data_IF_700734812442
#
_entry.id   IF_700734812442
#
_cell.length_a   1.000
_cell.length_b   1.000
_cell.length_c   1.000
_cell.angle_alpha   90.00
_cell.angle_beta   90.00
_cell.angle_gamma   90.00
#
_symmetry.space_group_name_H-M   'P 1'
#
loop_
_entity.id
_entity.type
_entity.pdbx_description
1 polymer ?
#
# COMPACT_ATOMS: atom_id res chain seq x y z
N UNK A 1 34.87 50.30 -21.99
CA UNK A 1 34.54 50.07 -20.16
C UNK A 1 33.52 48.31 -20.49
N UNK A 2 34.54 47.63 -19.58
CA UNK A 2 33.83 45.78 -19.44
C UNK A 2 32.33 46.36 -19.31
N UNK A 3 31.37 46.11 -19.56
CA UNK A 3 29.70 46.49 -18.56
C UNK A 3 29.70 45.62 -17.30
N UNK A 4 29.30 45.90 -16.31
CA UNK A 4 29.31 45.05 -14.98
C UNK A 4 28.24 44.38 -15.15
N UNK A 5 28.54 42.75 -14.92
CA UNK A 5 27.07 41.92 -14.96
C UNK A 5 26.07 42.20 -14.26
N UNK A 6 25.37 41.62 -14.01
CA UNK A 6 24.21 41.85 -12.83
C UNK A 6 24.60 40.76 -12.02
N UNK A 7 23.93 41.21 -10.90
CA UNK A 7 24.05 40.72 -9.65
C UNK A 7 23.04 39.12 -9.66
N UNK A 8 24.02 37.72 -9.20
CA UNK A 8 23.58 36.53 -9.94
C UNK A 8 24.10 36.22 -11.14
N UNK A 9 24.92 36.84 -11.98
CA UNK A 9 25.16 35.63 -13.09
C UNK A 9 25.93 34.71 -13.14
N UNK A 10 26.56 35.68 -11.76
CA UNK A 10 28.37 34.85 -11.95
C UNK A 10 29.82 35.62 -12.38
N UNK A 11 30.48 34.61 -12.09
CA UNK A 11 31.89 35.62 -12.94
C UNK A 11 32.59 33.97 -13.45
N UNK A 12 33.26 34.66 -14.62
CA UNK A 12 34.17 33.65 -15.92
C UNK A 12 35.62 34.06 -15.79
N UNK A 13 36.36 33.44 -15.42
CA UNK A 13 38.02 33.75 -15.81
C UNK A 13 38.46 32.40 -16.36
N UNK A 14 39.60 33.06 -17.17
CA UNK A 14 40.72 32.10 -17.43
C UNK A 14 41.36 31.48 -16.89
N UNK A 15 41.85 30.40 -16.54
CA UNK A 15 42.88 29.94 -15.59
C UNK A 15 44.51 29.74 -16.26
N UNK A 16 45.47 29.39 -15.27
CA UNK A 16 46.85 29.11 -15.89
C UNK A 16 46.66 28.31 -16.87
N UNK A 17 45.88 26.99 -16.81
CA UNK A 17 46.12 25.70 -17.32
C UNK A 17 45.31 26.26 -18.73
N UNK A 18 44.74 26.85 -18.79
CA UNK A 18 44.29 27.40 -20.49
C UNK A 18 42.50 27.06 -20.34
N UNK A 19 42.18 26.91 -19.47
CA UNK A 19 40.90 26.40 -19.11
C UNK A 19 40.14 27.52 -18.85
N UNK A 20 38.64 27.68 -18.86
CA UNK A 20 37.94 28.71 -18.62
C UNK A 20 37.07 27.78 -17.07
N UNK A 21 37.36 28.74 -16.27
CA UNK A 21 36.25 28.96 -15.17
C UNK A 21 35.21 29.68 -14.91
N UNK A 22 33.67 29.78 -14.83
CA UNK A 22 32.06 30.29 -14.24
C UNK A 22 32.50 29.74 -12.29
N UNK A 23 32.24 30.85 -11.98
CA UNK A 23 32.12 30.84 -10.53
C UNK A 23 30.84 31.26 -10.02
N UNK A 24 29.97 31.02 -9.56
CA UNK A 24 28.28 31.49 -9.23
C UNK A 24 28.05 31.20 -7.43
N UNK A 25 27.41 31.89 -7.20
CA UNK A 25 26.33 31.40 -5.61
C UNK A 25 25.81 30.61 -5.87
N UNK A 26 26.23 29.74 -4.99
CA UNK A 26 24.87 27.98 -5.01
C UNK A 26 23.67 28.17 -3.85
N UNK A 27 24.19 29.36 -2.63
CA UNK A 27 23.29 29.45 -1.89
C UNK A 27 24.34 30.03 -0.76
N UNK A 28 23.51 29.97 0.68
CA UNK A 28 23.67 30.28 1.43
C UNK A 28 23.79 29.66 2.77
N UNK A 29 25.05 29.68 3.79
CA UNK A 29 25.07 28.43 4.90
C UNK A 29 23.81 29.08 6.07
N UNK A 30 22.96 28.26 6.22
CA UNK A 30 21.63 28.00 6.92
C UNK A 30 22.49 28.87 8.29
N UNK A 31 23.38 28.46 8.95
CA UNK A 31 23.47 28.67 10.34
C UNK A 31 24.81 29.96 10.45
N UNK A 32 25.35 30.31 9.15
CA UNK A 32 26.39 30.96 9.45
C UNK A 32 26.16 32.27 8.67
N UNK A 33 25.35 32.52 7.32
CA UNK A 33 24.93 33.34 6.20
C UNK A 33 25.87 33.40 5.10
N UNK A 34 27.39 32.73 5.43
CA UNK A 34 27.96 32.52 4.47
C UNK A 34 27.69 31.85 2.94
N UNK A 35 28.35 32.64 2.05
CA UNK A 35 27.51 32.51 0.40
C UNK A 35 28.88 31.03 0.38
N UNK A 36 28.26 29.79 -0.26
CA UNK A 36 28.59 28.52 -1.11
C UNK A 36 28.68 28.91 -2.23
N UNK A 37 30.09 29.17 -2.50
CA UNK A 37 30.57 29.01 -4.65
C UNK A 37 30.84 27.87 -4.77
N UNK A 38 30.16 27.87 -5.82
CA UNK A 38 30.65 26.57 -6.81
C UNK A 38 30.82 27.20 -8.15
N UNK A 39 31.85 26.15 -8.66
CA UNK A 39 32.40 26.15 -9.99
C UNK A 39 32.30 25.41 -11.27
N UNK A 40 32.39 25.72 -12.41
CA UNK A 40 32.41 24.86 -13.82
C UNK A 40 33.32 25.06 -14.16
N UNK A 41 33.86 24.12 -14.96
CA UNK A 41 34.87 24.52 -16.07
C UNK A 41 34.79 24.08 -17.55
N UNK A 42 35.51 24.99 -18.35
CA UNK A 42 34.56 24.69 -19.88
C UNK A 42 36.26 24.71 -20.96
N UNK A 43 36.27 24.13 -21.97
CA UNK A 43 37.36 24.25 -22.54
C UNK A 43 37.26 25.42 -23.36
N UNK A 44 36.43 25.74 -23.60
CA UNK A 44 36.29 27.31 -24.62
C UNK A 44 35.44 28.08 -23.34
N UNK A 45 35.35 28.97 -23.83
CA UNK A 45 34.64 30.80 -22.63
C UNK A 45 33.07 30.35 -23.16
N UNK A 46 32.76 30.02 -24.41
CA UNK A 46 31.63 29.26 -24.39
C UNK A 46 30.75 28.85 -23.67
N UNK A 47 31.44 27.36 -23.82
CA UNK A 47 30.87 26.25 -23.24
C UNK A 47 31.02 26.43 -21.88
N UNK A 48 32.11 27.37 -21.10
CA UNK A 48 32.23 27.59 -19.57
C UNK A 48 30.47 28.42 -19.35
N UNK A 49 30.09 29.34 -20.23
CA UNK A 49 29.15 30.16 -19.89
C UNK A 49 27.93 29.24 -20.32
N UNK A 50 27.64 28.55 -21.35
CA UNK A 50 26.49 27.72 -21.20
C UNK A 50 26.45 26.69 -20.10
N UNK A 51 27.76 25.88 -19.98
CA UNK A 51 27.32 25.37 -18.28
C UNK A 51 27.07 26.22 -17.35
N UNK A 52 27.59 27.10 -17.13
CA UNK A 52 27.46 28.43 -15.58
C UNK A 52 26.46 28.97 -15.98
N UNK A 53 25.41 29.18 -16.64
CA UNK A 53 23.81 29.58 -16.75
C UNK A 53 23.01 28.09 -16.61
N UNK A 54 23.28 26.86 -17.03
CA UNK A 54 22.63 26.15 -16.29
C UNK A 54 22.89 25.76 -15.11
N UNK A 55 24.19 25.74 -14.53
CA UNK A 55 24.42 25.50 -13.41
C UNK A 55 23.55 26.62 -12.47
N UNK A 56 23.89 27.68 -12.48
CA UNK A 56 22.77 28.73 -12.10
C UNK A 56 21.26 28.40 -12.04
N UNK A 57 20.96 28.23 -13.34
CA UNK A 57 19.31 27.63 -13.45
C UNK A 57 18.80 26.20 -12.35
N UNK A 58 19.91 25.38 -12.36
CA UNK A 58 20.32 24.43 -11.28
C UNK A 58 20.08 24.25 -9.98
N UNK A 59 20.97 25.58 -9.59
CA UNK A 59 21.13 26.09 -8.34
C UNK A 59 19.83 27.01 -7.27
N UNK A 60 19.43 27.53 -8.40
CA UNK A 60 18.04 28.32 -8.12
C UNK A 60 16.99 27.40 -7.81
N UNK A 61 16.88 26.24 -8.72
CA UNK A 61 15.66 25.43 -8.25
C UNK A 61 16.18 24.56 -7.18
N UNK A 62 17.03 24.42 -6.80
CA UNK A 62 17.51 23.47 -5.54
C UNK A 62 17.79 24.38 -4.63
N UNK A 63 17.72 24.00 -3.02
CA UNK A 63 18.02 24.65 -1.66
C UNK A 63 19.10 23.92 -1.48
N UNK A 64 20.32 24.32 -1.97
CA UNK A 64 21.55 23.67 -1.74
C UNK A 64 22.34 23.25 -0.55
N UNK A 65 21.76 24.17 0.36
CA UNK A 65 21.90 24.01 1.85
C UNK A 65 21.42 23.52 2.67
N UNK A 66 20.41 22.90 2.24
CA UNK A 66 19.42 21.64 2.70
C UNK A 66 19.68 19.96 2.19
N UNK A 67 19.98 19.93 0.30
CA UNK A 67 20.29 19.17 -0.69
C UNK A 67 21.32 18.23 0.22
N UNK A 68 22.11 18.48 1.11
CA UNK A 68 22.87 17.13 1.44
C UNK A 68 23.40 17.18 3.08
N UNK A 69 21.87 17.15 3.30
CA UNK A 69 21.61 16.97 4.78
C UNK A 69 20.93 16.06 5.19
N UNK A 70 20.32 15.41 3.87
CA UNK A 70 20.04 14.17 3.52
C UNK A 70 20.72 12.76 2.67
N UNK A 71 20.68 11.56 3.89
CA UNK A 71 20.54 10.29 2.80
C UNK A 71 19.53 9.91 2.73
N UNK A 72 18.81 9.14 1.93
CA UNK A 72 18.28 8.59 1.30
C UNK A 72 17.36 8.15 2.85
N UNK A 73 17.82 7.00 3.51
CA UNK A 73 17.60 6.71 4.63
C UNK A 73 16.78 7.53 5.45
N UNK A 74 17.79 9.01 5.94
CA UNK A 74 17.06 10.23 6.37
C UNK A 74 16.02 11.20 5.81
N UNK A 75 16.02 10.74 4.96
CA UNK A 75 14.72 11.81 3.94
C UNK A 75 13.49 10.63 4.01
N UNK A 76 13.75 9.38 3.82
CA UNK A 76 12.08 8.57 4.02
C UNK A 76 11.87 8.30 5.27
N UNK A 77 12.80 8.36 6.93
CA UNK A 77 12.00 8.78 7.57
C UNK A 77 11.20 10.04 8.28
N UNK A 78 12.28 10.82 7.76
CA UNK A 78 11.40 12.80 7.98
C UNK A 78 10.44 12.42 6.98
N UNK A 79 10.22 11.97 5.66
CA UNK A 79 9.00 12.05 5.21
C UNK A 79 7.78 11.29 5.49
N UNK A 80 8.36 9.72 5.93
CA UNK A 80 6.96 9.03 6.80
C UNK A 80 6.53 9.88 8.01
N UNK A 81 7.32 10.30 8.73
CA UNK A 81 7.01 10.87 10.24
C UNK A 81 6.20 12.58 10.13
N UNK A 82 6.70 13.38 9.01
CA UNK A 82 6.12 14.54 8.78
C UNK A 82 5.16 14.59 7.59
N UNK A 83 4.75 13.43 6.62
CA UNK A 83 4.10 13.60 5.27
C UNK A 83 2.99 12.06 5.43
N UNK A 84 4.00 11.44 5.66
CA UNK A 84 2.84 10.29 4.80
C UNK A 84 1.81 10.03 6.35
N UNK A 85 2.66 9.78 7.40
CA UNK A 85 2.09 8.94 9.18
C UNK A 85 0.56 9.76 9.27
N UNK A 86 0.38 11.48 9.68
CA UNK A 86 -0.47 11.71 9.55
C UNK A 86 -1.98 11.56 8.50
N UNK A 87 -1.63 10.97 8.06
CA UNK A 87 -2.63 10.97 6.66
C UNK A 87 -2.64 9.57 5.99
N UNK A 88 -1.98 8.18 6.73
CA UNK A 88 -2.44 7.22 6.10
C UNK A 88 -2.55 6.09 7.36
N UNK A 89 -3.71 4.84 7.08
CA UNK A 89 -3.81 3.90 7.96
C UNK A 89 -2.84 3.38 8.56
N UNK A 90 -3.02 2.70 10.13
CA UNK A 90 -1.66 2.03 10.62
C UNK A 90 -1.64 1.19 10.16
N UNK A 91 -2.15 0.34 9.00
CA UNK A 91 -1.78 -1.17 8.55
C UNK A 91 -0.52 -0.50 7.79
N UNK A 92 -1.29 0.28 6.64
CA UNK A 92 -0.10 1.22 5.79
C UNK A 92 0.94 1.76 6.37
N UNK A 93 0.71 2.16 7.63
CA UNK A 93 2.38 2.89 8.41
C UNK A 93 3.01 1.80 8.76
N UNK A 94 2.45 0.80 9.37
CA UNK A 94 3.09 -0.47 9.21
C UNK A 94 3.76 -0.95 7.92
N UNK A 95 2.99 -1.11 6.72
CA UNK A 95 3.91 -1.44 5.69
C UNK A 95 4.78 -0.60 5.00
N UNK A 96 4.66 0.67 5.24
CA UNK A 96 5.81 1.74 4.77
C UNK A 96 6.51 1.67 6.29
N UNK A 97 6.87 1.55 7.25
CA UNK A 97 7.85 2.08 7.62
C UNK A 97 8.96 0.35 7.84
N UNK A 98 7.98 -0.69 7.69
CA UNK A 98 8.76 -2.13 7.45
C UNK A 98 9.77 -1.92 5.92
N UNK A 99 8.99 -1.84 4.94
CA UNK A 99 9.56 -1.18 3.99
C UNK A 99 10.99 -0.32 3.69
N UNK A 100 10.85 0.30 4.42
CA UNK A 100 11.52 1.83 4.57
C UNK A 100 13.16 1.00 5.62
N UNK A 101 12.96 0.37 6.54
CA UNK A 101 13.84 -0.32 7.72
C UNK A 101 14.14 -1.90 7.05
N UNK A 102 13.87 -2.53 6.62
CA UNK A 102 13.63 -3.39 6.68
C UNK A 102 14.87 -3.90 4.67
N UNK A 103 13.90 -2.58 3.55
CA UNK A 103 14.44 -3.20 2.67
C UNK A 103 15.37 -2.05 1.65
N UNK A 104 14.61 -0.94 1.88
CA UNK A 104 15.07 0.40 1.25
C UNK A 104 16.62 1.10 1.80
N UNK A 105 16.32 1.00 3.15
CA UNK A 105 17.65 1.54 3.93
C UNK A 105 18.97 0.34 4.16
N UNK A 106 18.40 0.01 4.33
CA UNK A 106 19.84 -1.39 3.95
C UNK A 106 20.64 -1.61 2.84
N UNK A 107 19.94 -1.25 1.76
CA UNK A 107 19.91 -1.35 -0.02
C UNK A 107 20.82 0.02 -0.60
N UNK A 108 19.87 1.38 -0.60
CA UNK A 108 20.52 2.13 -0.76
C UNK A 108 20.76 3.27 0.45
N UNK A 109 20.33 3.17 1.77
CA UNK A 109 19.61 4.43 2.44
C UNK A 109 20.71 5.35 2.96
N UNK A 110 21.96 4.65 2.40
CA UNK A 110 23.57 5.59 2.88
C UNK A 110 24.03 6.70 1.43
N UNK A 111 22.96 6.20 0.59
CA UNK A 111 23.21 7.17 -0.38
C UNK A 111 23.02 8.85 -0.43
N UNK A 112 23.72 9.69 -0.57
CA UNK A 112 23.10 11.14 -0.30
C UNK A 112 21.96 11.34 -1.57
N UNK A 113 20.80 12.46 -0.84
CA UNK A 113 19.83 12.24 -1.67
C UNK A 113 20.22 12.47 -3.14
N UNK A 114 20.80 13.54 -2.73
CA UNK A 114 20.54 14.23 -4.22
C UNK A 114 21.69 13.71 -5.24
N UNK A 115 22.33 12.34 -4.71
CA UNK A 115 23.07 12.07 -5.73
C UNK A 115 22.40 10.24 -5.74
N UNK A 116 21.29 9.99 -5.61
CA UNK A 116 20.02 8.91 -5.45
C UNK A 116 19.87 8.81 -7.50
N UNK A 117 20.39 7.91 -8.05
CA UNK A 117 19.82 7.90 -9.54
C UNK A 117 18.45 6.76 -9.74
N UNK A 118 18.06 7.15 -11.16
CA UNK A 118 17.27 5.43 -11.97
C UNK A 118 17.91 4.20 -11.56
N UNK A 119 19.10 4.37 -11.58
CA UNK A 119 20.05 3.33 -11.62
C UNK A 119 20.05 2.61 -10.21
N UNK A 120 20.27 3.58 -9.29
CA UNK A 120 20.32 2.62 -8.00
C UNK A 120 18.85 2.16 -7.49
N UNK A 121 17.93 2.87 -8.04
CA UNK A 121 16.66 2.64 -7.65
C UNK A 121 16.23 0.92 -8.39
N UNK A 122 16.89 1.03 -9.90
CA UNK A 122 16.15 -0.54 -10.48
C UNK A 122 16.94 -1.39 -10.05
N UNK A 123 18.32 -1.41 -9.79
CA UNK A 123 19.09 -2.52 -9.04
C UNK A 123 17.92 -3.01 -7.33
N UNK A 124 18.03 -1.68 -7.04
CA UNK A 124 16.86 -2.34 -5.32
C UNK A 124 16.00 -3.39 -6.21
N UNK A 125 15.44 -2.83 -7.28
CA UNK A 125 14.06 -3.52 -7.33
C UNK A 125 14.19 -4.86 -7.80
N UNK A 126 15.01 -4.91 -8.68
CA UNK A 126 15.87 -6.46 -9.43
C UNK A 126 16.16 -7.02 -8.35
N UNK A 127 17.23 -6.60 -7.46
CA UNK A 127 17.80 -7.63 -6.30
C UNK A 127 16.32 -7.94 -5.30
N UNK A 128 15.30 -7.08 -4.83
CA UNK A 128 13.88 -7.17 -4.17
C UNK A 128 13.43 -8.41 -4.87
N UNK A 129 13.20 -8.66 -6.29
CA UNK A 129 12.69 -8.97 -7.22
C UNK A 129 13.16 -10.76 -6.98
N UNK A 130 15.08 -10.60 -6.78
CA UNK A 130 15.51 -12.42 -6.62
C UNK A 130 15.68 -12.67 -5.74
N UNK A 131 16.16 -11.75 -4.70
CA UNK A 131 16.04 -12.02 -3.10
C UNK A 131 15.67 -11.56 -1.77
N UNK A 132 14.76 -10.70 -2.39
CA UNK A 132 13.88 -9.59 -1.13
C UNK A 132 13.33 -10.22 0.26
N UNK A 133 13.56 -11.92 -0.05
CA UNK A 133 12.45 -12.09 1.56
C UNK A 133 13.37 -12.08 2.57
N UNK A 134 13.25 -11.73 3.86
CA UNK A 134 13.66 -11.79 4.81
C UNK A 134 13.57 -12.94 5.46
N UNK A 135 12.42 -13.58 5.87
CA UNK A 135 12.47 -14.98 5.95
C UNK A 135 12.40 -16.50 5.25
N UNK A 136 13.42 -17.62 6.49
CA UNK A 136 14.22 -18.59 5.26
C UNK A 136 12.45 -18.99 4.55
N UNK A 137 13.55 -18.40 3.95
CA UNK A 137 12.42 -19.50 2.29
C UNK A 137 12.44 -21.13 2.19
N UNK A 138 10.93 -21.86 1.77
CA UNK A 138 11.33 -23.21 2.21
C UNK A 138 11.77 -23.97 1.06
N UNK A 139 12.12 -25.04 0.70
CA UNK A 139 12.85 -25.24 -0.49
C UNK A 139 11.86 -24.86 -1.86
N UNK A 140 10.56 -25.13 -2.11
CA UNK A 140 9.73 -24.62 -2.96
C UNK A 140 9.47 -23.42 -3.30
N UNK A 141 9.77 -22.32 -2.36
CA UNK A 141 9.45 -21.15 -2.67
C UNK A 141 10.65 -20.01 -3.38
N UNK A 142 10.17 -19.26 -4.15
CA UNK A 142 10.69 -18.08 -4.93
C UNK A 142 11.61 -17.16 -3.68
N UNK A 143 13.16 -17.11 -3.40
CA UNK A 143 13.18 -16.12 -2.78
C UNK A 143 12.74 -14.87 -2.43
N UNK A 144 12.84 -14.07 -3.75
CA UNK A 144 12.35 -12.70 -4.19
C UNK A 144 11.03 -12.51 -3.88
N UNK A 145 10.73 -10.90 -3.56
CA UNK A 145 9.32 -10.72 -3.35
C UNK A 145 8.33 -10.51 -4.89
N UNK A 146 7.39 -10.81 -4.76
CA UNK A 146 6.06 -10.60 -5.40
C UNK A 146 5.91 -9.12 -6.24
N UNK A 147 5.81 -9.36 -7.86
CA UNK A 147 5.39 -7.92 -7.77
C UNK A 147 4.89 -6.67 -7.79
N UNK A 148 3.66 -7.41 -7.22
CA UNK A 148 3.08 -6.75 -6.24
C UNK A 148 3.49 -6.17 -5.33
N UNK A 149 4.38 -6.34 -4.79
CA UNK A 149 5.06 -5.87 -3.44
C UNK A 149 6.39 -4.74 -3.57
N UNK A 150 6.97 -5.09 -4.96
CA UNK A 150 8.03 -4.45 -5.42
C UNK A 150 7.52 -3.08 -6.45
N UNK A 151 6.25 -2.97 -6.26
CA UNK A 151 5.14 -2.22 -7.15
C UNK A 151 5.24 -1.12 -6.28
N UNK A 152 4.60 -1.90 -5.06
CA UNK A 152 4.27 -1.03 -3.29
C UNK A 152 5.55 0.00 -2.71
N UNK A 153 6.61 -0.74 -3.15
CA UNK A 153 7.65 -0.26 -2.59
C UNK A 153 8.41 1.14 -3.57
N UNK A 154 7.99 0.49 -4.75
CA UNK A 154 8.15 1.90 -6.01
C UNK A 154 7.19 2.78 -5.70
N UNK A 155 5.68 2.96 -5.59
CA UNK A 155 4.82 3.75 -5.30
C UNK A 155 5.21 4.54 -4.09
N UNK A 156 5.56 4.19 -2.44
CA UNK A 156 6.20 4.41 -1.49
C UNK A 156 7.24 5.27 -1.92
N UNK A 157 8.31 4.96 -2.99
CA UNK A 157 9.66 5.46 -3.06
C UNK A 157 9.29 6.93 -3.83
N UNK A 158 8.24 7.01 -5.03
CA UNK A 158 8.03 7.65 -5.69
C UNK A 158 7.11 9.04 -4.90
N UNK A 159 6.48 8.95 -4.21
CA UNK A 159 5.76 9.74 -3.55
C UNK A 159 6.41 10.47 -2.51
N UNK A 160 7.60 9.66 -1.99
CA UNK A 160 9.01 10.61 -0.85
C UNK A 160 9.40 10.74 -1.59
N UNK A 161 9.94 10.73 -2.84
CA UNK A 161 10.63 11.34 -3.80
C UNK A 161 10.16 12.65 -4.41
N UNK A 162 9.15 12.63 -5.24
CA UNK A 162 8.44 13.74 -5.85
C UNK A 162 7.64 14.83 -4.62
N UNK A 163 7.91 14.26 -3.33
CA UNK A 163 7.95 15.34 -2.19
C UNK A 163 9.66 15.68 -2.09
N UNK A 164 10.41 15.72 -2.28
CA UNK A 164 11.89 15.80 -2.26
C UNK A 164 11.77 17.23 -3.21
N UNK A 165 11.18 16.63 -4.58
CA UNK A 165 11.24 17.75 -5.25
C UNK A 165 10.78 19.06 -5.23
N UNK A 166 9.21 19.04 -4.46
CA UNK A 166 8.23 19.77 -4.15
C UNK A 166 9.11 20.27 -3.20
N UNK A 167 10.18 20.16 -2.20
CA UNK A 167 10.93 20.75 -0.97
C UNK A 167 12.42 21.14 -1.95
N UNK A 168 12.50 20.93 -3.04
CA UNK A 168 13.87 21.81 -4.09
C UNK A 168 15.12 20.41 -3.50
N UNK A 169 15.09 19.35 -2.65
CA UNK A 169 16.17 18.39 -1.86
C UNK A 169 17.05 17.87 -3.51
N UNK A 170 16.07 17.60 -4.53
CA UNK A 170 16.53 17.06 -5.62
C UNK A 170 16.09 17.75 -6.78
N UNK A 171 16.65 18.01 -7.65
CA UNK A 171 15.64 18.10 -9.21
C UNK A 171 14.74 17.55 -9.76
N UNK A 172 14.68 15.94 -10.25
CA UNK A 172 13.44 15.57 -9.94
C UNK A 172 13.61 14.02 -9.65
N UNK A 173 12.27 13.21 -9.80
CA UNK A 173 12.17 12.72 -8.94
C UNK A 173 13.08 11.21 -10.14
N UNK A 174 14.03 10.07 -9.52
CA UNK A 174 14.46 9.34 -10.31
C UNK A 174 14.01 8.10 -10.38
N UNK A 175 12.31 7.89 -9.82
CA UNK A 175 11.71 6.86 -9.93
C UNK A 175 10.69 6.83 -11.26
N UNK A 176 10.94 8.23 -12.05
CA UNK A 176 9.91 7.91 -13.22
C UNK A 176 10.52 7.23 -14.29
N UNK A 177 12.08 7.33 -14.53
CA UNK A 177 12.27 6.50 -15.53
C UNK A 177 12.49 5.03 -14.90
N UNK A 178 12.20 4.22 -14.17
CA UNK A 178 12.20 3.35 -13.71
C UNK A 178 11.22 1.98 -14.39
N UNK A 179 12.20 0.92 -14.46
CA UNK A 179 11.23 -0.02 -15.62
C UNK A 179 10.52 -1.07 -14.18
N UNK A 180 9.28 -0.97 -14.06
CA UNK A 180 8.29 -1.48 -12.79
C UNK A 180 7.63 -3.16 -12.88
N UNK A 181 8.26 -3.82 -12.27
CA UNK A 181 7.54 -5.62 -12.97
C UNK A 181 6.27 -4.91 -13.04
N UNK A 182 5.48 -6.09 -14.24
CA UNK A 182 4.57 -6.44 -14.50
C UNK A 182 3.86 -7.00 -13.74
N UNK A 183 2.41 -6.90 -13.19
CA UNK A 183 1.17 -8.10 -12.57
C UNK A 183 0.59 -8.74 -13.34
N UNK A 184 1.13 -10.01 -12.75
CA UNK A 184 0.22 -10.60 -13.98
C UNK A 184 -1.12 -10.86 -13.15
N UNK A 185 -2.38 -10.83 -13.81
CA UNK A 185 -3.78 -11.22 -13.71
C UNK A 185 -3.75 -12.76 -13.33
N UNK A 186 -4.03 -12.94 -11.86
CA UNK A 186 -4.70 -14.58 -12.04
C UNK A 186 -5.93 -14.24 -11.92
N UNK A 187 -6.30 -15.46 -12.28
CA UNK A 187 -7.94 -15.76 -12.31
C UNK A 187 -8.23 -15.62 -11.25
N UNK A 188 -9.66 -15.33 -11.15
CA UNK A 188 -10.16 -15.11 -9.59
C UNK A 188 -10.48 -16.64 -9.50
N UNK A 189 -10.27 -17.54 -8.07
CA UNK A 189 -10.78 -18.36 -7.73
C UNK A 189 -12.14 -18.65 -7.49
N UNK A 190 -13.06 -18.94 -7.59
CA UNK A 190 -14.62 -19.00 -7.02
C UNK A 190 -14.80 -20.66 -5.93
N UNK A 191 -15.61 -20.59 -5.01
CA UNK A 191 -16.07 -22.23 -4.87
C UNK A 191 -17.22 -22.74 -5.57
N UNK A 192 -17.00 -23.43 -6.42
CA UNK A 192 -18.16 -24.38 -7.25
C UNK A 192 -19.10 -24.42 -6.60
N UNK A 193 -20.53 -23.84 -6.96
CA UNK A 193 -21.61 -24.24 -6.53
C UNK A 193 -21.91 -25.88 -6.04
N UNK A 194 -21.48 -26.80 -6.46
CA UNK A 194 -21.34 -28.14 -6.49
C UNK A 194 -20.37 -28.59 -5.22
N UNK A 195 -19.47 -27.81 -5.01
CA UNK A 195 -18.59 -28.13 -3.80
C UNK A 195 -19.50 -27.37 -2.42
N UNK A 196 -20.10 -26.64 -2.77
CA UNK A 196 -20.64 -25.73 -1.31
C UNK A 196 -20.98 -26.65 -0.23
N UNK A 197 -21.99 -27.60 -0.41
CA UNK A 197 -22.58 -28.74 0.16
C UNK A 197 -21.19 -29.28 1.35
N UNK A 198 -20.48 -29.89 0.49
CA UNK A 198 -18.79 -29.99 1.20
C UNK A 198 -18.11 -29.45 1.98
N UNK A 199 -18.22 -28.01 1.50
CA UNK A 199 -17.59 -27.45 2.13
C UNK A 199 -18.51 -26.71 3.69
N UNK A 200 -19.59 -26.68 3.81
CA UNK A 200 -20.32 -26.09 4.57
C UNK A 200 -20.25 -27.13 5.92
N UNK A 201 -20.24 -28.52 5.11
CA UNK A 201 -20.78 -30.03 5.86
C UNK A 201 -19.48 -29.72 6.65
N UNK A 202 -17.96 -29.64 6.44
CA UNK A 202 -17.16 -29.46 6.39
C UNK A 202 -16.89 -28.44 7.59
N UNK A 203 -17.55 -27.00 7.59
CA UNK A 203 -17.48 -25.83 8.34
C UNK A 203 -18.13 -26.80 9.56
N UNK A 204 -19.11 -26.97 9.55
CA UNK A 204 -20.15 -27.39 10.34
C UNK A 204 -19.57 -28.40 11.79
N UNK A 205 -18.94 -29.71 11.10
CA UNK A 205 -17.97 -30.48 11.79
C UNK A 205 -16.77 -29.92 12.47
N UNK A 206 -16.55 -28.59 12.58
CA UNK A 206 -15.47 -27.33 13.09
C UNK A 206 -16.36 -26.87 13.73
N UNK A 207 -17.67 -26.90 14.10
CA UNK A 207 -18.42 -25.71 14.75
C UNK A 207 -18.21 -24.30 14.29
N UNK A 208 -18.74 -24.52 12.84
CA UNK A 208 -17.73 -22.64 12.36
C UNK A 208 -19.16 -22.55 10.91
N UNK A 209 -19.94 -23.56 11.36
CA UNK A 209 -21.40 -23.90 9.91
C UNK A 209 -21.71 -22.03 9.82
N UNK A 210 -22.29 -21.05 11.14
CA UNK A 210 -23.03 -19.58 10.97
C UNK A 210 -22.12 -19.36 10.35
N UNK A 211 -20.92 -18.95 10.39
CA UNK A 211 -20.11 -18.27 10.42
C UNK A 211 -19.62 -18.12 8.50
N UNK A 212 -19.34 -19.54 7.93
CA UNK A 212 -19.35 -19.69 6.84
C UNK A 212 -20.24 -19.57 6.01
N UNK A 213 -21.44 -20.15 6.87
CA UNK A 213 -22.49 -19.90 5.88
C UNK A 213 -23.25 -18.57 5.62
N UNK A 214 -22.95 -17.29 6.55
CA UNK A 214 -23.00 -16.28 6.66
C UNK A 214 -22.28 -15.58 5.27
N UNK A 215 -20.46 -15.42 5.81
CA UNK A 215 -19.91 -15.33 4.50
C UNK A 215 -20.37 -15.85 2.92
N UNK A 216 -20.71 -16.89 2.94
CA UNK A 216 -20.89 -17.31 1.91
C UNK A 216 -22.57 -16.57 0.85
N UNK A 217 -23.49 -16.33 2.39
CA UNK A 217 -24.29 -15.49 1.38
C UNK A 217 -24.45 -13.81 1.49
N UNK A 218 -23.51 -13.42 2.17
CA UNK A 218 -23.27 -11.90 2.53
C UNK A 218 -22.24 -11.50 1.82
N UNK A 219 -21.45 -12.16 1.74
CA UNK A 219 -19.99 -11.66 1.14
C UNK A 219 -18.83 -10.69 1.66
N UNK A 220 -18.96 -10.69 2.84
CA UNK A 220 -18.51 -9.66 3.80
C UNK A 220 -16.92 -9.69 3.82
N UNK A 221 -16.60 -8.47 3.94
CA UNK A 221 -14.78 -8.38 4.29
C UNK A 221 -14.51 -9.37 5.37
N UNK A 222 -13.70 -10.28 5.35
CA UNK A 222 -12.37 -10.64 6.57
C UNK A 222 -12.65 -10.20 8.07
N UNK A 223 -12.46 -8.40 8.18
CA UNK A 223 -12.75 -7.79 8.80
C UNK A 223 -14.03 -7.16 9.40
N UNK A 224 -14.80 -7.52 8.79
CA UNK A 224 -16.41 -7.31 8.38
C UNK A 224 -17.06 -7.86 9.52
N UNK A 225 -16.58 -9.38 9.29
CA UNK A 225 -16.98 -10.81 9.60
C UNK A 225 -16.96 -10.84 11.11
N UNK A 226 -15.26 -10.87 11.16
CA UNK A 226 -15.23 -11.00 12.87
C UNK A 226 -15.66 -9.40 13.72
N UNK A 227 -16.05 -8.75 12.92
CA UNK A 227 -16.42 -7.41 14.14
C UNK A 227 -18.07 -7.41 14.27
N UNK A 228 -18.50 -8.62 13.64
CA UNK A 228 -19.79 -8.67 13.73
C UNK A 228 -20.06 -9.02 15.60
N UNK A 229 -21.23 -8.14 16.07
CA UNK A 229 -21.98 -8.34 17.43
C UNK A 229 -23.57 -8.60 16.86
N UNK A 230 -24.62 -9.16 18.08
CA UNK A 230 -25.64 -9.41 17.76
C UNK A 230 -26.50 -8.11 17.66
N UNK A 231 -26.11 -7.01 18.40
CA UNK A 231 -26.42 -5.42 17.70
C UNK A 231 -26.71 -5.30 16.34
N UNK A 232 -25.90 -5.71 15.53
CA UNK A 232 -25.61 -5.64 14.52
C UNK A 232 -26.72 -6.23 13.46
N UNK A 233 -27.73 -7.36 14.12
CA UNK A 233 -28.56 -8.00 13.30
C UNK A 233 -29.73 -7.58 13.92
N UNK A 234 -30.35 -7.61 12.51
CA UNK A 234 -31.96 -7.34 12.27
C UNK A 234 -32.69 -8.41 12.18
N UNK A 235 -33.69 -9.16 13.16
CA UNK A 235 -33.79 -10.49 12.81
C UNK A 235 -34.89 -10.84 12.32
N UNK A 236 -36.36 -9.05 12.21
CA UNK A 236 -37.71 -8.86 11.20
C UNK A 236 -37.44 -8.60 9.94
N UNK A 237 -35.95 -8.05 9.89
CA UNK A 237 -35.87 -7.47 8.52
C UNK A 237 -35.07 -8.63 7.45
N UNK A 238 -34.52 -9.28 8.33
CA UNK A 238 -33.43 -10.15 8.08
C UNK A 238 -31.67 -9.57 7.39
N UNK A 239 -31.38 -8.20 7.78
CA UNK A 239 -30.40 -7.43 7.61
C UNK A 239 -29.61 -7.33 8.67
N UNK A 240 -28.07 -7.01 8.02
CA UNK A 240 -26.87 -6.64 8.93
C UNK A 240 -26.48 -5.89 8.99
N UNK A 241 -26.33 -4.76 9.69
CA UNK A 241 -25.73 -3.45 9.59
C UNK A 241 -24.22 -4.22 9.59
N UNK A 242 -23.25 -3.39 8.49
CA UNK A 242 -21.98 -3.24 8.38
C UNK A 242 -21.74 -1.77 8.56
N UNK A 243 -21.36 -1.55 9.89
CA UNK A 243 -20.62 -0.57 9.90
C UNK A 243 -19.30 -0.18 11.12
N UNK A 244 -18.92 -1.39 11.04
CA UNK A 244 -17.28 -1.42 12.19
C UNK A 244 -16.74 -2.90 11.23
N UNK A 245 -15.12 -2.82 10.99
CA UNK A 245 -14.23 -3.53 11.12
C UNK A 245 -13.40 -3.53 11.77
N UNK A 246 -12.78 -4.97 11.79
CA UNK A 246 -11.56 -5.58 12.95
C UNK A 246 -10.62 -5.02 12.17
N UNK A 247 -8.96 -4.17 12.67
CA UNK A 247 -8.15 -4.05 12.01
C UNK A 247 -6.78 -3.89 13.24
N UNK A 248 -5.91 -3.43 12.67
CA UNK A 248 -4.82 -3.24 13.57
C UNK A 248 -4.32 -1.93 13.83
N UNK A 249 -3.57 -1.30 15.08
CA UNK A 249 -3.77 -0.39 15.31
C UNK A 249 -1.84 -0.47 15.52
N UNK A 250 -1.65 0.97 15.63
CA UNK A 250 0.04 1.41 15.44
C UNK A 250 0.67 0.52 16.24
N UNK A 251 0.26 -0.23 17.62
CA UNK A 251 0.98 -1.28 18.43
C UNK A 251 0.57 -2.52 17.96
N UNK A 252 0.45 -2.96 16.94
CA UNK A 252 0.06 -4.28 16.36
C UNK A 252 -1.30 -4.95 17.61
N UNK A 253 -1.82 -3.85 18.32
CA UNK A 253 -3.51 -4.40 18.66
C UNK A 253 -4.49 -4.70 17.66
N UNK A 254 -5.51 -5.56 18.16
CA UNK A 254 -6.56 -6.19 17.24
C UNK A 254 -7.80 -4.82 18.18
N UNK A 255 -8.15 -3.58 17.08
CA UNK A 255 -9.55 -2.89 17.50
C UNK A 255 -10.46 -2.72 16.71
N UNK A 256 -11.47 -2.42 17.19
CA UNK A 256 -12.65 -1.87 16.13
C UNK A 256 -12.68 -0.74 15.42
N UNK A 257 -12.69 -0.57 14.30
CA UNK A 257 -12.30 1.07 13.21
C UNK A 257 -13.85 0.47 12.75
N UNK A 258 -14.22 1.81 12.59
CA UNK A 258 -14.45 2.12 11.32
C UNK A 258 -14.20 2.04 9.73
N UNK A 259 -15.28 1.74 8.85
CA UNK A 259 -14.51 1.52 7.39
C UNK A 259 -13.68 2.55 6.52
N UNK A 260 -13.34 1.88 5.43
CA UNK A 260 -12.66 2.39 4.90
C UNK A 260 -12.75 4.04 4.10
N UNK A 261 -13.94 4.19 3.94
CA UNK A 261 -14.77 4.84 3.16
C UNK A 261 -16.43 4.80 4.00
N UNK A 262 -17.22 5.94 4.06
CA UNK A 262 -18.58 6.54 4.34
C UNK A 262 -19.53 5.45 3.62
N UNK A 263 -19.32 5.16 2.36
CA UNK A 263 -20.18 4.29 1.86
C UNK A 263 -20.13 2.40 1.92
N UNK A 264 -18.96 2.34 2.83
CA UNK A 264 -18.73 1.35 3.19
C UNK A 264 -19.56 0.94 4.54
N UNK A 265 -20.59 1.77 4.91
CA UNK A 265 -21.48 1.36 5.89
C UNK A 265 -22.75 0.86 5.46
N UNK A 266 -23.46 0.30 5.37
CA UNK A 266 -24.27 -1.02 5.07
C UNK A 266 -24.76 -1.80 5.32
N UNK A 267 -26.26 -1.91 5.53
CA UNK A 267 -27.20 -2.97 5.26
C UNK A 267 -27.32 -4.03 4.34
N UNK A 268 -26.93 -5.31 4.57
CA UNK A 268 -26.98 -6.49 4.17
C UNK A 268 -28.18 -7.43 4.46
N UNK A 269 -28.96 -7.64 3.36
CA UNK A 269 -29.96 -8.50 3.54
C UNK A 269 -29.10 -10.01 3.34
N UNK A 270 -29.40 -11.05 4.20
CA UNK A 270 -29.50 -12.76 4.76
C UNK A 270 -30.46 -13.44 4.04
N UNK A 271 -30.21 -14.15 3.60
CA UNK A 271 -31.60 -15.53 3.72
C UNK A 271 -32.18 -15.63 5.46
N UNK A 272 -33.37 -15.88 5.40
CA UNK A 272 -33.82 -16.43 6.42
C UNK A 272 -33.63 -17.43 6.94
N UNK A 273 -32.89 -18.73 6.45
CA UNK A 273 -32.52 -19.85 7.27
C UNK A 273 -30.76 -19.64 7.50
N UNK A 274 -30.46 -18.37 7.26
CA UNK A 274 -28.95 -17.38 7.87
C UNK A 274 -29.75 -17.13 9.61
N UNK A 275 -30.40 -16.56 8.92
CA UNK A 275 -30.77 -15.92 10.78
C UNK A 275 -31.24 -16.84 11.37
N UNK A 276 -31.91 -18.01 11.54
CA UNK A 276 -32.10 -19.40 11.98
C UNK A 276 -30.66 -20.30 12.83
N UNK A 277 -29.82 -20.00 11.40
CA UNK A 277 -28.97 -20.50 12.02
C UNK A 277 -27.82 -19.82 13.09
N UNK A 278 -27.76 -18.13 12.85
CA UNK A 278 -27.22 -17.10 13.87
C UNK A 278 -28.31 -17.15 15.27
N UNK A 279 -29.40 -17.46 15.59
CA UNK A 279 -30.17 -17.82 16.48
C UNK A 279 -29.35 -18.98 17.17
N UNK A 280 -29.31 -20.15 16.20
CA UNK A 280 -28.52 -21.23 17.45
C UNK A 280 -27.58 -20.91 17.59
N UNK A 281 -27.10 -20.22 17.15
CA UNK A 281 -25.17 -19.47 17.60
C UNK A 281 -25.12 -18.85 18.86
N UNK A 282 -26.10 -18.03 18.61
CA UNK A 282 -26.61 -16.81 19.79
C UNK A 282 -27.01 -17.66 20.91
N UNK A 283 -27.40 -18.84 20.95
CA UNK A 283 -28.07 -19.62 22.18
C UNK A 283 -26.96 -20.51 22.80
N UNK A 284 -25.63 -20.42 22.35
CA UNK A 284 -24.81 -21.26 22.71
C UNK A 284 -23.81 -20.54 23.91
N UNK A 285 -23.85 -18.98 23.38
CA UNK A 285 -23.48 -18.04 24.72
C UNK A 285 -24.03 -16.53 24.36
N UNK A 286 -25.34 -16.72 24.74
CA UNK A 286 -26.03 -15.46 24.90
C UNK A 286 -25.68 -14.15 25.87
N UNK A 287 -24.61 -14.00 26.93
CA UNK A 287 -24.06 -13.01 27.18
C UNK A 287 -22.51 -12.01 26.43
N UNK A 288 -22.39 -13.45 25.22
CA UNK A 288 -21.23 -12.71 24.80
C UNK A 288 -21.65 -11.67 23.38
N UNK A 289 -21.16 -10.19 23.26
CA UNK A 289 -21.53 -9.73 22.50
C UNK A 289 -20.80 -9.76 21.13
N UNK A 290 -20.13 -10.48 20.76
CA UNK A 290 -19.54 -11.00 19.73
C UNK A 290 -20.58 -12.21 18.81
N UNK A 291 -20.89 -11.92 17.57
CA UNK A 291 -21.47 -12.73 16.92
C UNK A 291 -20.88 -14.02 16.76
N UNK A 292 -19.53 -14.07 16.68
CA UNK A 292 -18.70 -15.69 16.28
C UNK A 292 -17.29 -15.10 17.49
N UNK A 293 -17.77 -15.31 18.89
CA UNK A 293 -16.26 -15.38 19.49
C UNK A 293 -15.28 -16.51 19.33
N UNK A 294 -13.88 -16.47 19.61
CA UNK A 294 -13.14 -16.82 19.78
C UNK A 294 -13.53 -17.89 20.74
N UNK A 295 -13.48 -19.44 20.54
CA UNK A 295 -13.15 -20.22 21.49
C UNK A 295 -12.41 -20.37 22.22
N UNK A 296 -11.07 -19.69 22.48
CA UNK A 296 -10.26 -19.64 23.20
C UNK A 296 -10.35 -18.79 24.14
N UNK A 297 -10.68 -17.77 23.74
CA UNK A 297 -10.39 -16.57 24.78
C UNK A 297 -11.95 -15.68 25.01
N UNK A 298 -12.97 -15.88 24.45
CA UNK A 298 -14.29 -15.72 24.24
C UNK A 298 -14.46 -13.76 23.68
N UNK A 299 -13.39 -13.53 22.90
CA UNK A 299 -13.26 -12.11 22.58
C UNK A 299 -13.86 -12.05 21.16
N UNK A 300 -13.47 -11.32 20.68
CA UNK A 300 -13.54 -11.12 18.98
C UNK A 300 -12.62 -12.09 18.29
N UNK A 301 -13.36 -13.18 17.16
CA UNK A 301 -12.03 -13.75 16.74
C UNK A 301 -11.34 -12.90 16.13
N UNK A 302 -9.87 -13.29 15.89
CA UNK A 302 -8.64 -12.91 15.14
C UNK A 302 -8.92 -13.21 13.65
N UNK A 303 -8.67 -12.06 13.12
CA UNK A 303 -9.05 -11.92 11.33
C UNK A 303 -8.44 -13.27 11.02
N UNK A 304 -6.52 -13.62 11.30
CA UNK A 304 -5.54 -14.33 10.90
C UNK A 304 -6.01 -15.84 11.14
N UNK A 305 -7.19 -15.99 12.40
CA UNK A 305 -7.04 -17.65 12.71
C UNK A 305 -8.68 -17.85 11.93
N UNK A 306 -9.49 -17.21 11.36
CA UNK A 306 -10.45 -17.08 10.25
C UNK A 306 -10.14 -17.18 9.12
N UNK A 307 -8.95 -16.95 8.57
CA UNK A 307 -8.30 -17.53 7.42
C UNK A 307 -7.76 -19.20 7.53
N UNK A 308 -7.01 -19.55 8.87
CA UNK A 308 -6.38 -21.11 9.28
C UNK A 308 -7.58 -21.63 9.26
N UNK A 309 -8.41 -21.24 9.75
CA UNK A 309 -9.49 -22.43 9.82
C UNK A 309 -10.53 -22.61 8.45
N UNK A 310 -10.35 -21.95 7.40
CA UNK A 310 -10.84 -21.82 6.46
C UNK A 310 -10.31 -22.96 5.60
N UNK A 311 -8.93 -22.47 5.59
CA UNK A 311 -7.58 -23.66 5.19
C UNK A 311 -8.08 -24.88 5.55
N UNK A 312 -8.43 -24.81 6.84
CA UNK A 312 -8.67 -26.50 7.37
C UNK A 312 -9.94 -26.47 6.79
N UNK A 313 -11.13 -26.60 6.70
CA UNK A 313 -12.08 -26.79 6.30
C UNK A 313 -12.05 -26.91 4.81
N UNK A 314 -11.25 -26.67 3.85
CA UNK A 314 -11.19 -26.44 2.48
C UNK A 314 -10.46 -28.10 2.60
N UNK A 315 -9.22 -28.44 3.22
CA UNK A 315 -9.01 -29.51 3.43
C UNK A 315 -9.45 -31.14 3.77
N UNK A 316 -10.35 -30.69 4.72
CA UNK A 316 -11.43 -31.76 5.36
C UNK A 316 -12.59 -32.14 4.62
N UNK A 317 -12.67 -30.92 3.41
CA UNK A 317 -13.63 -31.45 2.30
C UNK A 317 -13.38 -31.68 0.99
N UNK A 318 -11.52 -31.89 1.45
CA UNK A 318 -11.04 -32.15 -0.08
C UNK A 318 -11.12 -31.46 -1.34
N UNK A 319 -11.11 -30.31 -0.92
CA UNK A 319 -11.47 -28.97 -1.86
C UNK A 319 -10.18 -28.32 -1.96
N UNK A 320 -9.96 -27.93 -3.19
CA UNK A 320 -8.36 -26.97 -3.75
C UNK A 320 -8.40 -25.79 -2.67
N UNK A 321 -7.43 -25.34 -2.81
CA UNK A 321 -7.02 -23.79 -1.91
C UNK A 321 -7.48 -23.01 -3.04
N UNK A 322 -8.16 -22.05 -2.31
CA UNK A 322 -9.18 -20.88 -2.24
C UNK A 322 -8.77 -19.61 -0.86
N UNK A 323 -8.57 -18.58 -1.35
CA UNK A 323 -8.34 -17.47 -0.23
C UNK A 323 -9.29 -17.42 0.15
N UNK A 324 -9.78 -16.96 1.55
CA UNK A 324 -10.71 -16.38 2.34
C UNK A 324 -11.61 -15.59 1.47
N UNK A 325 -10.82 -14.25 0.94
CA UNK A 325 -11.45 -13.45 -0.08
C UNK A 325 -12.26 -13.90 -0.96
N UNK A 326 -11.57 -15.10 -1.93
CA UNK A 326 -12.17 -15.54 -2.57
C UNK A 326 -13.73 -16.38 -2.81
N UNK A 327 -14.33 -16.27 -1.39
CA UNK A 327 -15.73 -16.46 -0.67
C UNK A 327 -16.58 -15.09 -0.74
N UNK A 328 -15.67 -14.31 -1.02
CA UNK A 328 -17.13 -12.86 -1.50
C UNK A 328 -17.01 -13.16 -2.77
N UNK A 329 -15.61 -13.30 -3.55
CA UNK A 329 -15.80 -13.57 -5.16
C UNK A 329 -17.23 -14.67 -5.77
N UNK A 330 -17.39 -15.81 -4.83
CA UNK A 330 -17.84 -16.51 -4.78
C UNK A 330 -19.41 -16.30 -4.69
N UNK A 331 -20.02 -15.69 -3.47
CA UNK A 331 -21.13 -14.74 -3.04
C UNK A 331 -21.34 -13.62 -4.94
N UNK A 332 -20.34 -13.09 -4.87
CA UNK A 332 -20.88 -11.96 -6.41
C UNK A 332 -21.16 -12.74 -7.19
N UNK A 333 -20.73 -13.99 -7.34
CA UNK A 333 -21.00 -15.11 -8.97
C UNK A 333 -22.27 -15.58 -8.89
N UNK A 334 -22.75 -15.97 -7.55
CA UNK A 334 -23.33 -16.60 -7.11
C UNK A 334 -25.23 -15.72 -7.08
N UNK A 335 -24.78 -14.81 -6.80
CA UNK A 335 -25.97 -13.73 -6.25
C UNK A 335 -26.17 -13.53 -7.96
N UNK A 336 -25.38 -13.12 -8.79
CA UNK A 336 -25.07 -12.78 -10.33
C UNK A 336 -26.13 -13.76 -11.23
N UNK A 337 -25.70 -15.27 -11.03
CA UNK A 337 -26.02 -16.23 -11.65
C UNK A 337 -27.35 -16.78 -10.88
N UNK A 338 -27.95 -16.46 -10.01
CA UNK A 338 -29.31 -16.17 -9.24
C UNK A 338 -29.92 -15.28 -9.17
N UNK A 339 -30.02 -14.14 -10.21
CA UNK A 339 -30.44 -13.55 -11.16
C UNK A 339 -30.57 -11.84 -10.57
N UNK A 340 -29.36 -12.20 -9.19
CA UNK A 340 -29.76 -10.90 -8.14
C UNK A 340 -28.94 -9.47 -9.99
N UNK A 341 -29.54 -8.48 -9.57
CA UNK A 341 -28.63 -7.21 -10.76
C UNK A 341 -27.69 -7.05 -9.92
N UNK A 342 -26.55 -6.41 -11.20
CA UNK A 342 -25.06 -6.36 -10.83
C UNK A 342 -24.94 -4.90 -9.79
N UNK A 343 -26.34 -3.79 -10.17
CA UNK A 343 -26.02 -2.77 -9.18
C UNK A 343 -26.48 -3.13 -7.61
N UNK A 344 -27.55 -3.77 -7.63
CA UNK A 344 -27.53 -4.65 -6.02
C UNK A 344 -26.41 -5.60 -5.26
N UNK A 345 -25.28 -6.81 -6.24
CA UNK A 345 -24.52 -6.80 -5.83
C UNK A 345 -23.32 -6.17 -5.30
N UNK A 346 -23.55 -4.70 -6.57
CA UNK A 346 -22.39 -3.79 -6.37
C UNK A 346 -22.45 -3.05 -4.79
N UNK A 347 -23.28 -2.91 -4.45
CA UNK A 347 -24.10 -1.85 -3.57
C UNK A 347 -23.73 -2.77 -2.00
N UNK A 348 -24.22 -4.31 -2.01
CA UNK A 348 -24.17 -4.84 -1.03
C UNK A 348 -22.27 -4.87 -0.69
N UNK A 349 -21.86 -5.09 -1.71
CA UNK A 349 -20.22 -5.63 -2.16
C UNK A 349 -19.38 -4.09 -1.53
N UNK A 350 -20.52 -2.55 -1.73
CA UNK A 350 -19.37 -1.38 -1.68
C UNK A 350 -18.53 -1.44 -2.76
N UNK A 351 -18.92 -2.43 -4.15
CA UNK A 351 -17.95 -1.90 -5.24
C UNK A 351 -18.39 -0.94 -6.19
N UNK A 352 -17.00 0.59 -6.11
CA UNK A 352 -17.25 1.25 -7.00
C UNK A 352 -17.58 0.75 -8.60
N UNK A 353 -19.13 1.55 -8.72
CA UNK A 353 -19.29 0.62 -10.25
C UNK A 353 -18.87 1.81 -10.52
N UNK A 354 -17.43 1.80 -11.08
CA UNK A 354 -17.10 2.47 -12.85
C UNK A 354 -17.89 1.83 -14.03
N UNK A 355 -18.85 2.37 -14.37
CA UNK A 355 -19.61 2.22 -15.51
C UNK A 355 -17.99 2.63 -16.68
N UNK A 356 -17.84 1.50 -17.39
CA UNK A 356 -16.79 1.44 -18.33
C UNK A 356 -16.78 2.99 -19.39
N UNK A 357 -15.83 3.30 -19.30
CA UNK A 357 -16.19 5.32 -20.04
C UNK A 357 -15.92 4.63 -21.22
N UNK A 358 -16.57 5.56 -22.00
CA UNK A 358 -16.66 5.59 -23.28
C UNK A 358 -15.68 5.31 -24.08
N UNK A 359 -14.16 5.56 -23.31
CA UNK A 359 -13.03 4.99 -24.23
C UNK A 359 -12.77 3.83 -24.27
N UNK A 360 -13.53 2.99 -23.33
CA UNK A 360 -13.29 1.19 -23.22
C UNK A 360 -13.94 0.51 -24.43
N UNK A 361 -14.67 1.00 -25.22
CA UNK A 361 -16.09 0.48 -26.42
C UNK A 361 -15.10 0.79 -27.57
N UNK A 362 -14.09 0.73 -27.52
CA UNK A 362 -13.25 0.87 -29.17
C UNK A 362 -12.23 0.04 -29.34
#
# INVERSE_FOLDING_TARGET
MAKKRANGEGSIRKRSDGRWEGRYTAGYHPETGKRIIKNVLGKTQAECKAKLKKAIEESQSLDISRANEYTVATWLRTWFDLYAKPHIRPSTMNYYHRNIEQHVAPAIGDIPLNKLTTRDLQKLYNDLQSNGRLRKVQKKEKPGLSNSTVRGIHMMLHNALDRAVKEKLILSNPTENCIIPKIEKQEMKILHPDHISAYLNAAERRNALPMFYLELVSGLRKGELVALQWNDLDEANCTISVSKQASWDTEHQLILSRPKTGNSIREVSIPQDAVELLKQEHAKHPSNPWMFPSGRTGEMYHPDSVVTLHKRILKDAGLEHIRFHDLRHTFATLALQNGVDVKTVSSMLCLLYTSPSPRDVE
#
